data_IF_797728458836
#
_entry.id   IF_797728458836
#
_cell.length_a   1.000
_cell.length_b   1.000
_cell.length_c   1.000
_cell.angle_alpha   90.00
_cell.angle_beta   90.00
_cell.angle_gamma   90.00
#
_symmetry.space_group_name_H-M   'P 1'
#
loop_
_entity.id
_entity.type
_entity.pdbx_description
1 polymer ?
#
# COMPACT_ATOMS: atom_id res chain seq x y z
N UNK A 1 31.50 -7.51 8.12
CA UNK A 1 30.52 -8.02 9.81
C UNK A 1 29.77 -8.23 8.82
N UNK A 2 29.72 -9.84 9.28
CA UNK A 2 28.59 -10.63 8.22
C UNK A 2 27.41 -11.45 9.69
N UNK A 3 26.29 -10.99 9.88
CA UNK A 3 25.08 -11.22 10.22
C UNK A 3 24.57 -12.64 9.30
N UNK A 4 24.36 -13.65 9.92
CA UNK A 4 23.56 -14.53 10.05
C UNK A 4 21.99 -14.53 10.61
N UNK A 5 21.24 -14.54 10.11
CA UNK A 5 19.40 -14.15 10.44
C UNK A 5 19.42 -16.62 10.66
N UNK A 6 18.53 -16.05 12.23
CA UNK A 6 17.83 -17.38 12.51
C UNK A 6 15.98 -17.44 12.41
N UNK A 7 15.96 -18.14 11.48
CA UNK A 7 14.35 -18.43 11.33
C UNK A 7 13.71 -19.04 12.80
N UNK A 8 12.44 -18.16 12.78
CA UNK A 8 11.43 -18.79 14.02
C UNK A 8 10.30 -19.33 13.63
N UNK A 9 9.65 -20.30 14.05
CA UNK A 9 8.18 -20.70 13.95
C UNK A 9 7.48 -20.07 15.10
N UNK A 10 5.82 -19.70 14.27
CA UNK A 10 5.06 -19.24 15.18
C UNK A 10 4.05 -19.62 16.18
N UNK A 11 3.04 -18.76 16.38
CA UNK A 11 2.16 -18.95 17.80
C UNK A 11 1.29 -18.41 18.19
N UNK A 12 0.11 -18.51 18.79
CA UNK A 12 -1.41 -18.64 17.59
C UNK A 12 -2.26 -17.10 17.87
N UNK A 13 -3.49 -17.11 17.13
CA UNK A 13 -4.32 -16.11 17.17
C UNK A 13 -5.30 -16.11 18.37
N UNK A 14 -5.59 -14.93 18.23
CA UNK A 14 -7.02 -14.24 19.74
C UNK A 14 -8.04 -14.03 18.49
N UNK A 15 -9.26 -14.68 18.99
CA UNK A 15 -10.37 -14.04 18.13
C UNK A 15 -11.31 -12.99 18.99
N UNK A 16 -11.66 -11.79 17.86
CA UNK A 16 -12.75 -10.77 18.63
C UNK A 16 -13.60 -10.41 17.02
N UNK A 17 -14.69 -10.18 17.46
CA UNK A 17 -15.88 -10.37 16.62
C UNK A 17 -16.06 -9.59 15.94
N UNK A 18 -16.61 -9.56 14.91
CA UNK A 18 -17.48 -8.69 13.76
C UNK A 18 -18.80 -8.67 14.10
N UNK A 19 -18.86 -6.95 13.88
CA UNK A 19 -20.46 -6.59 13.80
C UNK A 19 -21.00 -5.94 12.50
N UNK A 20 -21.40 -6.13 11.80
CA UNK A 20 -22.11 -5.42 10.42
C UNK A 20 -23.02 -4.54 11.21
N UNK A 21 -22.10 -3.15 9.91
CA UNK A 21 -23.75 -1.60 9.69
C UNK A 21 -23.55 -1.40 8.19
N UNK A 22 -24.66 -1.97 7.52
CA UNK A 22 -25.11 -1.87 6.58
C UNK A 22 -25.36 -0.11 6.38
N UNK A 23 -24.89 1.15 5.57
CA UNK A 23 -25.87 1.65 4.48
C UNK A 23 -25.65 2.41 4.04
N UNK A 24 -25.91 2.24 3.03
CA UNK A 24 -26.33 3.90 1.76
C UNK A 24 -25.17 4.94 1.38
N UNK A 25 -25.12 5.19 0.20
CA UNK A 25 -24.86 6.55 -0.96
C UNK A 25 -23.63 6.53 -1.49
N UNK A 26 -23.63 6.09 -2.78
CA UNK A 26 -23.88 6.60 -4.07
C UNK A 26 -24.23 5.96 -5.30
N UNK A 27 -25.00 6.70 -6.21
CA UNK A 27 -25.46 6.32 -7.43
C UNK A 27 -24.83 5.53 -8.26
N UNK A 28 -24.70 4.05 -8.53
CA UNK A 28 -24.54 3.58 -9.39
C UNK A 28 -25.58 2.83 -10.24
N UNK A 29 -25.72 2.48 -11.38
CA UNK A 29 -26.77 1.97 -12.24
C UNK A 29 -26.72 0.42 -12.11
N UNK A 30 -27.94 0.04 -11.01
CA UNK A 30 -28.25 -1.08 -10.74
C UNK A 30 -27.28 -2.22 -10.61
N UNK A 31 -26.68 -2.54 -9.76
CA UNK A 31 -26.68 -3.99 -8.92
C UNK A 31 -25.45 -4.22 -8.87
N UNK A 32 -24.19 -3.75 -9.64
CA UNK A 32 -22.99 -4.41 -9.51
C UNK A 32 -22.31 -3.44 -9.26
N UNK A 33 -21.35 -3.68 -8.25
CA UNK A 33 -19.75 -2.96 -7.44
C UNK A 33 -18.85 -2.63 -9.03
N UNK A 34 -18.54 -1.47 -8.72
CA UNK A 34 -17.69 -1.34 -10.06
C UNK A 34 -16.26 -2.70 -9.91
N UNK A 35 -15.70 -2.54 -10.98
CA UNK A 35 -14.29 -3.54 -10.66
C UNK A 35 -12.76 -2.73 -10.68
N UNK A 36 -11.48 -3.45 -10.87
CA UNK A 36 -10.48 -3.16 -10.67
C UNK A 36 -10.24 -2.28 -12.15
N UNK A 37 -10.90 -2.31 -12.94
CA UNK A 37 -10.53 -1.63 -14.70
C UNK A 37 -11.40 -0.48 -14.29
N UNK A 38 -12.68 -0.72 -13.62
CA UNK A 38 -13.49 0.75 -13.34
C UNK A 38 -12.77 1.76 -12.54
N UNK A 39 -12.20 1.31 -11.52
CA UNK A 39 -10.93 2.02 -10.67
C UNK A 39 -10.29 2.65 -11.49
N UNK A 40 -9.32 2.33 -12.29
CA UNK A 40 -8.01 2.52 -12.99
C UNK A 40 -8.84 3.58 -13.99
N UNK A 41 -10.08 3.46 -15.10
CA UNK A 41 -10.67 4.12 -16.15
C UNK A 41 -11.09 5.45 -15.68
N UNK A 42 -11.86 5.57 -14.30
CA UNK A 42 -11.72 6.48 -13.51
C UNK A 42 -10.83 7.66 -12.55
N UNK A 43 -9.65 7.00 -13.04
CA UNK A 43 -8.51 7.51 -12.28
C UNK A 43 -7.76 8.24 -13.67
N UNK A 44 -7.94 7.45 -14.48
CA UNK A 44 -7.34 8.47 -15.86
C UNK A 44 -8.26 9.40 -16.24
N UNK A 45 -9.95 9.44 -15.98
CA UNK A 45 -10.27 10.53 -16.41
C UNK A 45 -10.16 11.36 -15.48
N UNK A 46 -9.86 11.55 -14.45
CA UNK A 46 -9.87 12.46 -13.24
C UNK A 46 -8.77 13.18 -13.22
N UNK A 47 -7.54 12.64 -14.03
CA UNK A 47 -6.55 13.19 -14.13
C UNK A 47 -6.25 13.40 -15.46
N UNK A 48 -7.03 13.56 -16.67
CA UNK A 48 -6.93 13.90 -17.96
C UNK A 48 -5.63 12.85 -18.64
N UNK A 49 -5.61 11.93 -17.97
CA UNK A 49 -4.40 10.83 -18.67
C UNK A 49 -4.68 10.40 -20.03
N UNK A 50 -4.11 10.89 -21.16
CA UNK A 50 -4.02 10.16 -22.15
C UNK A 50 -3.33 8.83 -22.28
N UNK A 51 -4.30 7.72 -22.92
CA UNK A 51 -3.63 6.52 -23.55
C UNK A 51 -2.52 6.76 -24.73
N UNK A 52 -2.49 7.43 -25.18
CA UNK A 52 -1.46 7.58 -26.22
C UNK A 52 0.16 8.06 -25.83
N UNK A 53 1.21 7.35 -26.24
CA UNK A 53 2.11 8.11 -25.96
C UNK A 53 2.31 9.70 -26.16
N UNK A 54 2.04 10.05 -27.85
CA UNK A 54 2.27 10.84 -28.29
C UNK A 54 1.73 12.44 -27.43
N UNK A 55 0.56 12.12 -26.70
CA UNK A 55 -0.43 13.45 -26.20
C UNK A 55 0.31 13.53 -24.60
N UNK A 56 1.56 13.03 -24.77
CA UNK A 56 2.23 13.40 -23.20
C UNK A 56 2.27 14.88 -23.14
N UNK A 57 3.28 15.54 -23.68
CA UNK A 57 3.54 16.60 -23.85
C UNK A 57 2.17 17.85 -23.70
N UNK A 58 1.03 17.57 -24.19
CA UNK A 58 -0.08 18.48 -24.37
C UNK A 58 -0.99 18.38 -22.82
N UNK A 59 -0.87 16.84 -22.41
CA UNK A 59 -1.46 16.61 -21.38
C UNK A 59 -0.86 17.30 -19.98
N UNK A 60 0.64 16.83 -20.15
CA UNK A 60 1.62 17.93 -19.14
C UNK A 60 1.13 19.47 -19.07
N UNK A 61 1.06 20.04 -20.09
CA UNK A 61 0.92 21.79 -20.02
C UNK A 61 -0.22 21.59 -19.82
N UNK A 62 -1.24 20.87 -20.33
CA UNK A 62 -2.57 21.10 -19.44
C UNK A 62 -2.57 21.31 -18.37
N UNK A 63 -2.02 20.02 -17.45
CA UNK A 63 -1.89 20.30 -16.26
C UNK A 63 -0.99 21.39 -15.41
N UNK A 64 -0.17 21.93 -16.15
CA UNK A 64 0.68 22.96 -15.96
C UNK A 64 -0.42 23.89 -15.56
N UNK A 65 -1.47 24.10 -16.38
CA UNK A 65 -2.75 25.33 -16.25
C UNK A 65 -3.68 24.65 -15.06
N UNK A 66 -3.80 24.12 -14.12
CA UNK A 66 -4.40 23.57 -13.39
C UNK A 66 -3.44 24.09 -12.19
N UNK A 67 -2.53 24.91 -11.89
CA UNK A 67 -1.89 25.43 -10.92
C UNK A 67 -2.02 26.06 -9.91
N UNK A 68 -3.31 27.27 -10.89
CA UNK A 68 -3.78 27.93 -10.07
C UNK A 68 -5.60 28.27 -9.16
N UNK A 69 -5.66 26.52 -9.31
CA UNK A 69 -6.85 26.28 -8.27
C UNK A 69 -6.26 25.24 -7.39
N UNK A 70 -5.15 25.15 -7.05
CA UNK A 70 -4.56 25.20 -5.81
C UNK A 70 -4.87 25.81 -4.10
N UNK A 71 -4.68 25.15 -3.61
CA UNK A 71 -5.80 26.09 -2.32
C UNK A 71 -4.15 26.73 -1.88
N UNK A 72 -4.31 28.04 -1.74
CA UNK A 72 -3.05 28.30 -0.35
C UNK A 72 -2.94 27.97 0.71
N UNK A 73 -4.26 28.00 1.54
CA UNK A 73 -4.12 27.36 2.81
C UNK A 73 -4.85 26.08 2.78
N UNK A 74 -5.13 25.43 3.86
CA UNK A 74 -5.94 24.59 4.00
C UNK A 74 -7.41 24.50 4.72
N UNK A 75 -7.43 25.80 5.61
CA UNK A 75 -8.47 26.20 5.59
C UNK A 75 -9.36 26.97 4.46
N UNK A 76 -8.88 27.03 3.26
CA UNK A 76 -9.60 27.55 1.88
C UNK A 76 -10.26 25.66 1.25
N UNK A 77 -9.97 25.22 1.76
CA UNK A 77 -10.69 23.91 1.21
C UNK A 77 -11.63 23.17 2.37
N UNK A 78 -13.12 22.80 2.00
CA UNK A 78 -13.79 22.27 2.75
C UNK A 78 -14.15 21.16 3.22
N UNK A 79 -14.25 21.24 4.44
CA UNK A 79 -13.97 20.07 5.71
C UNK A 79 -14.84 18.68 4.65
N UNK A 80 -14.11 17.93 4.98
CA UNK A 80 -14.74 16.50 4.58
C UNK A 80 -15.31 15.49 5.78
N UNK A 81 -15.98 14.69 5.36
CA UNK A 81 -16.70 12.88 6.63
C UNK A 81 -15.61 12.24 5.41
N UNK A 82 -15.27 10.95 6.94
CA UNK A 82 -14.82 9.44 5.99
C UNK A 82 -15.66 8.96 5.16
N UNK A 83 -16.99 9.20 5.27
CA UNK A 83 -18.00 8.46 4.32
C UNK A 83 -17.22 9.02 2.95
N UNK A 84 -17.30 10.55 3.05
CA UNK A 84 -17.33 11.22 1.66
C UNK A 84 -16.62 10.65 1.17
N UNK A 85 -15.12 9.67 1.03
CA UNK A 85 -14.04 8.95 0.38
C UNK A 85 -14.52 7.70 0.57
N UNK A 86 -15.42 7.05 1.00
CA UNK A 86 -15.74 5.41 1.17
C UNK A 86 -16.05 4.88 -0.20
N UNK A 87 -15.21 4.05 -0.11
CA UNK A 87 -15.41 3.19 -1.97
C UNK A 87 -15.82 1.71 -1.81
N UNK A 88 -16.86 1.06 -2.33
CA UNK A 88 -16.52 -0.32 -2.70
C UNK A 88 -15.74 -0.68 -3.89
N UNK A 89 -14.98 -1.98 -3.97
CA UNK A 89 -15.02 -2.42 -5.46
C UNK A 89 -15.13 -3.77 -5.34
N UNK A 90 -15.34 -4.90 -6.56
CA UNK A 90 -15.22 -5.76 -6.26
C UNK A 90 -14.06 -6.17 -7.39
N UNK A 91 -13.70 -7.52 -7.00
CA UNK A 91 -12.28 -8.27 -7.89
C UNK A 91 -13.27 -9.56 -8.39
N UNK A 92 -13.66 -9.82 -9.25
CA UNK A 92 -14.55 -11.08 -9.55
C UNK A 92 -13.36 -12.00 -9.76
N UNK A 93 -12.95 -12.62 -8.95
CA UNK A 93 -12.25 -13.98 -9.49
C UNK A 93 -12.56 -15.40 -10.09
N UNK A 94 -13.92 -15.25 -8.90
CA UNK A 94 -14.59 -16.47 -8.91
C UNK A 94 -15.63 -16.43 -10.24
N UNK A 95 -16.19 -15.59 -10.36
CA UNK A 95 -17.33 -15.13 -11.32
C UNK A 95 -16.65 -14.75 -12.71
N UNK A 96 -15.30 -14.58 -12.86
CA UNK A 96 -14.87 -14.29 -14.35
C UNK A 96 -13.48 -15.17 -14.27
N UNK A 97 -13.79 -16.03 -15.01
CA UNK A 97 -12.29 -16.92 -15.17
C UNK A 97 -11.08 -16.47 -16.22
N UNK A 98 -11.66 -15.50 -17.07
CA UNK A 98 -10.41 -14.94 -18.03
C UNK A 98 -9.50 -13.52 -16.80
N UNK A 99 -10.26 -13.03 -16.21
CA UNK A 99 -9.63 -11.92 -15.42
C UNK A 99 -8.66 -12.86 -14.36
N UNK A 100 -8.96 -14.00 -13.84
CA UNK A 100 -8.70 -14.70 -12.86
C UNK A 100 -7.08 -15.02 -13.12
N UNK A 101 -6.27 -15.76 -14.67
CA UNK A 101 -5.75 -16.16 -14.90
C UNK A 101 -4.78 -14.89 -14.91
N UNK A 102 -5.13 -13.50 -14.73
CA UNK A 102 -3.87 -12.18 -14.41
C UNK A 102 -3.67 -12.57 -13.01
N UNK A 103 -4.27 -12.89 -12.33
CA UNK A 103 -4.08 -13.27 -10.13
C UNK A 103 -3.61 -14.69 -10.08
N UNK A 104 -3.34 -15.26 -11.28
CA UNK A 104 -2.93 -16.64 -10.87
C UNK A 104 -1.75 -16.97 -10.72
N UNK A 105 -0.83 -17.56 -10.19
CA UNK A 105 0.70 -17.93 -9.94
C UNK A 105 0.96 -19.40 -10.01
N UNK A 106 1.82 -19.86 -10.45
CA UNK A 106 2.50 -21.40 -10.46
C UNK A 106 1.38 -22.55 -10.00
N UNK A 107 1.02 -22.22 -8.70
CA UNK A 107 0.49 -22.83 -7.69
C UNK A 107 -0.83 -22.86 -7.45
N UNK A 108 -1.41 -22.51 -8.22
CA UNK A 108 -2.30 -22.38 -8.39
C UNK A 108 -3.21 -21.03 -7.20
N UNK A 109 -2.47 -20.21 -6.51
CA UNK A 109 -2.44 -19.81 -5.34
C UNK A 109 -2.38 -17.88 -6.25
N UNK A 110 -3.19 -16.70 -5.60
CA UNK A 110 -3.81 -15.52 -6.39
C UNK A 110 -2.11 -15.17 -5.62
N UNK A 111 -1.86 -14.17 -6.63
CA UNK A 111 -0.42 -13.55 -6.81
C UNK A 111 -0.37 -12.57 -5.92
N UNK A 112 -0.14 -12.01 -4.74
CA UNK A 112 -0.30 -10.93 -3.89
C UNK A 112 0.62 -10.09 -3.94
N UNK A 113 1.40 -9.85 -5.32
CA UNK A 113 1.66 -8.79 -5.14
C UNK A 113 0.69 -8.20 -6.39
N UNK A 114 0.06 -8.61 -7.41
CA UNK A 114 -0.98 -7.86 -8.36
C UNK A 114 -1.96 -7.54 -6.94
N UNK A 115 -2.25 -8.32 -6.20
CA UNK A 115 -3.65 -7.47 -4.94
C UNK A 115 -2.87 -5.61 -4.41
N UNK A 116 -1.71 -6.39 -4.09
CA UNK A 116 -0.53 -4.91 -3.80
C UNK A 116 -0.91 -3.66 -4.92
N UNK A 117 -1.12 -3.99 -6.26
CA UNK A 117 -1.13 -3.12 -7.19
C UNK A 117 -2.30 -2.46 -7.47
N UNK A 118 -3.64 -3.59 -6.65
CA UNK A 118 -5.05 -2.99 -6.94
C UNK A 118 -5.49 -1.99 -5.23
N UNK A 119 -4.69 -2.75 -4.75
CA UNK A 119 -4.61 -1.74 -3.31
C UNK A 119 -4.22 -0.25 -3.68
N UNK A 120 -2.42 -0.35 -3.87
CA UNK A 120 -2.50 1.67 -4.47
C UNK A 120 -3.14 1.93 -5.49
N UNK A 121 -4.08 1.52 -6.37
CA UNK A 121 -5.09 1.82 -7.03
C UNK A 121 -6.12 2.33 -6.76
N UNK A 122 -6.46 1.39 -5.51
CA UNK A 122 -8.02 2.00 -4.82
C UNK A 122 -7.92 3.24 -3.62
N UNK A 123 -6.22 3.24 -3.02
CA UNK A 123 -6.14 4.14 -2.14
C UNK A 123 -6.13 5.90 -2.88
N UNK A 124 -5.31 5.42 -4.16
CA UNK A 124 -5.34 7.08 -4.95
C UNK A 124 -6.65 7.58 -5.61
N UNK A 125 -7.39 6.16 -5.50
CA UNK A 125 -9.00 6.95 -5.79
C UNK A 125 -9.40 7.39 -4.68
N UNK A 126 -9.67 6.92 -3.88
CA UNK A 126 -10.15 6.96 -2.32
C UNK A 126 -9.68 8.66 -2.03
N UNK A 127 -8.45 8.79 -2.05
CA UNK A 127 -8.60 9.95 -1.85
C UNK A 127 -8.26 11.03 -2.94
N UNK A 128 -8.65 10.84 -3.93
CA UNK A 128 -9.59 11.81 -4.97
C UNK A 128 -10.79 11.95 -4.98
N UNK A 129 -11.31 10.57 -4.29
CA UNK A 129 -12.90 10.95 -4.39
C UNK A 129 -12.90 12.24 -2.69
N UNK A 130 -11.81 11.96 -2.13
CA UNK A 130 -11.89 12.73 -0.51
C UNK A 130 -11.46 13.61 -1.31
N UNK A 131 -11.23 14.11 -2.30
CA UNK A 131 -10.21 16.02 -2.24
C UNK A 131 -11.33 15.88 -3.78
N UNK A 132 -12.24 15.88 -4.01
CA UNK A 132 -12.81 16.25 -5.22
C UNK A 132 -13.85 17.36 -5.14
N UNK A 133 -13.32 18.29 -6.53
CA UNK A 133 -13.43 19.31 -6.22
C UNK A 133 -14.88 19.46 -7.30
N UNK A 134 -15.60 20.98 -7.04
CA UNK A 134 -16.45 20.70 -8.13
C UNK A 134 -16.45 21.31 -10.01
N UNK A 135 -14.93 20.87 -9.78
CA UNK A 135 -14.28 20.92 -11.47
C UNK A 135 -14.16 19.44 -11.65
N UNK A 136 -14.71 19.36 -13.06
CA UNK A 136 -14.27 18.12 -13.30
C UNK A 136 -12.85 17.58 -13.62
N UNK A 137 -11.84 17.99 -13.58
CA UNK A 137 -10.49 17.92 -13.30
C UNK A 137 -9.91 18.64 -11.96
N UNK A 138 -9.37 17.93 -11.77
CA UNK A 138 -8.32 17.90 -10.11
C UNK A 138 -6.70 18.77 -10.39
N UNK A 139 -6.43 19.75 -9.37
CA UNK A 139 -5.01 20.09 -9.97
C UNK A 139 -4.26 19.14 -9.15
N UNK A 140 -4.55 18.41 -8.08
CA UNK A 140 -3.72 17.37 -7.43
C UNK A 140 -3.05 16.31 -8.20
N UNK A 141 -1.46 15.92 -8.22
CA UNK A 141 -0.95 14.71 -7.87
C UNK A 141 -1.18 14.14 -6.79
N UNK A 142 -1.91 12.53 -6.81
CA UNK A 142 -1.77 12.19 -5.29
C UNK A 142 -1.06 10.79 -5.86
N UNK A 143 0.18 10.58 -4.85
CA UNK A 143 1.01 9.39 -5.31
C UNK A 143 1.19 8.87 -3.72
N UNK A 144 1.89 7.68 -3.77
CA UNK A 144 2.11 6.83 -2.42
C UNK A 144 3.13 6.85 -1.95
N UNK A 145 3.20 7.55 -0.49
CA UNK A 145 4.24 7.77 0.27
C UNK A 145 4.57 6.71 0.78
N UNK A 146 3.96 6.15 1.22
CA UNK A 146 4.62 4.52 2.03
C UNK A 146 3.83 3.26 2.17
N UNK A 147 3.69 3.01 2.61
CA UNK A 147 3.06 1.41 2.96
C UNK A 147 2.47 1.12 4.67
N UNK A 148 2.19 1.64 5.38
CA UNK A 148 2.62 1.60 6.75
C UNK A 148 2.05 0.26 7.54
N UNK A 149 1.09 -0.08 7.45
CA UNK A 149 0.30 -1.61 7.71
C UNK A 149 -0.10 -1.85 6.97
N UNK A 150 0.61 -3.64 6.50
CA UNK A 150 -0.54 -4.58 6.27
C UNK A 150 -1.01 -5.87 7.22
N UNK A 151 -1.70 -6.28 7.40
CA UNK A 151 -2.20 -7.51 8.19
C UNK A 151 -3.19 -8.08 7.64
N UNK A 152 -2.50 -9.30 7.04
CA UNK A 152 -3.15 -10.63 6.77
C UNK A 152 -3.50 -11.79 7.53
N UNK A 153 -5.31 -11.61 8.07
CA UNK A 153 -6.10 -12.12 8.38
C UNK A 153 -6.00 -13.88 8.36
N UNK A 154 -5.77 -14.17 6.77
CA UNK A 154 -6.08 -15.08 6.38
C UNK A 154 -4.34 -15.36 5.42
N UNK A 155 -3.92 -16.40 5.29
CA UNK A 155 -2.14 -16.84 4.72
C UNK A 155 -2.93 -17.43 3.03
N UNK A 156 -4.01 -17.69 3.09
CA UNK A 156 -4.59 -18.17 1.95
C UNK A 156 -5.40 -17.44 0.94
N UNK A 157 -5.55 -17.07 0.02
CA UNK A 157 -6.49 -16.27 -0.88
C UNK A 157 -7.29 -16.65 -1.94
N UNK A 158 -8.13 -17.77 -1.86
CA UNK A 158 -8.50 -18.75 -2.71
C UNK A 158 -9.09 -18.11 -4.30
N UNK A 159 -7.99 -18.46 -5.26
CA UNK A 159 -8.35 -17.63 -6.31
C UNK A 159 -9.97 -18.33 -7.25
N UNK A 160 -10.68 -19.07 -6.62
CA UNK A 160 -11.96 -18.92 -7.28
C UNK A 160 -12.89 -18.28 -6.55
N UNK A 161 -12.90 -17.55 -5.11
CA UNK A 161 -13.71 -16.67 -4.72
C UNK A 161 -13.38 -15.17 -4.79
N UNK A 162 -14.75 -14.99 -5.18
CA UNK A 162 -14.84 -13.16 -5.60
C UNK A 162 -14.16 -12.23 -3.85
N UNK A 163 -13.56 -11.59 -4.54
CA UNK A 163 -12.92 -10.84 -3.61
C UNK A 163 -13.70 -8.90 -3.62
N UNK A 164 -13.83 -8.72 -2.17
CA UNK A 164 -14.41 -7.19 -2.10
C UNK A 164 -12.92 -6.48 -1.50
N UNK A 165 -12.94 -5.04 -2.05
CA UNK A 165 -12.56 -4.38 -1.50
C UNK A 165 -13.63 -3.18 -0.66
N UNK A 166 -12.79 -2.82 0.57
CA UNK A 166 -13.80 -1.12 1.03
C UNK A 166 -12.57 -0.42 0.91
N UNK A 167 -12.80 0.68 1.71
CA UNK A 167 -12.21 1.62 2.03
C UNK A 167 -12.51 3.33 2.29
N UNK A 168 -11.45 3.84 3.24
CA UNK A 168 -11.40 5.47 3.19
C UNK A 168 -10.48 5.87 3.94
N UNK A 169 -11.24 7.71 3.64
CA UNK A 169 -9.72 8.02 4.14
C UNK A 169 -9.85 8.38 5.87
N UNK A 170 -8.92 7.98 6.43
CA UNK A 170 -9.33 7.68 7.94
C UNK A 170 -8.28 9.06 8.73
N UNK A 171 -7.28 9.75 8.44
CA UNK A 171 -6.92 10.67 8.88
C UNK A 171 -6.28 11.54 7.30
N UNK A 172 -5.95 12.65 8.34
CA UNK A 172 -5.54 14.05 7.10
C UNK A 172 -4.72 14.97 8.01
N UNK A 173 -3.62 14.86 7.47
CA UNK A 173 -2.37 16.18 7.62
C UNK A 173 -2.63 17.60 6.79
N UNK A 174 -1.26 18.13 6.67
CA UNK A 174 -1.94 19.08 5.77
C UNK A 174 -2.02 19.24 4.10
N UNK A 175 -1.06 18.32 3.99
CA UNK A 175 -0.64 17.48 1.99
C UNK A 175 -1.27 16.12 2.09
N UNK A 176 -1.06 15.45 3.77
CA UNK A 176 -0.83 14.27 3.10
C UNK A 176 -2.54 13.31 3.79
N UNK A 177 -3.07 12.14 3.64
CA UNK A 177 -4.11 11.26 3.90
C UNK A 177 -3.36 10.16 4.28
N UNK A 178 -3.83 9.68 5.16
CA UNK A 178 -4.15 8.00 5.48
C UNK A 178 -4.85 7.75 5.17
N UNK A 179 -5.20 6.28 4.37
CA UNK A 179 -5.99 5.69 4.12
C UNK A 179 -6.01 3.93 4.38
N UNK A 180 -7.18 3.89 5.11
CA UNK A 180 -7.39 2.22 5.81
C UNK A 180 -8.64 2.05 4.47
N UNK A 181 -8.12 0.20 4.04
CA UNK A 181 -8.51 -0.42 2.74
C UNK A 181 -8.64 -1.72 3.68
N UNK A 182 -10.01 -2.39 3.59
CA UNK A 182 -10.33 -3.56 3.95
C UNK A 182 -10.35 -5.12 2.69
N UNK A 183 -9.91 -6.17 2.73
CA UNK A 183 -9.89 -7.16 1.37
C UNK A 183 -10.98 -8.19 2.15
N UNK A 184 -12.18 -8.69 1.54
CA UNK A 184 -13.10 -9.51 2.11
C UNK A 184 -12.84 -10.64 0.99
N UNK A 185 -13.09 -11.34 1.46
CA UNK A 185 -13.23 -12.43 0.44
C UNK A 185 -14.85 -13.33 0.36
N UNK A 186 -15.64 -13.58 -0.46
CA UNK A 186 -16.71 -14.49 -0.65
C UNK A 186 -16.36 -15.92 -0.59
N UNK A 187 -16.88 -16.55 0.81
CA UNK A 187 -17.07 -18.04 0.56
C UNK A 187 -18.70 -18.02 0.73
N UNK A 188 -18.77 -18.87 0.07
CA UNK A 188 -20.64 -19.26 -0.70
C UNK A 188 -20.89 -17.83 -0.74
N UNK A 189 -22.35 -17.52 0.79
CA UNK A 189 -22.83 -16.18 0.44
C UNK A 189 -22.25 -14.89 1.67
N UNK A 190 -21.19 -15.47 2.03
CA UNK A 190 -20.93 -14.92 3.17
C UNK A 190 -19.32 -13.81 3.01
N UNK A 191 -19.43 -13.06 3.34
CA UNK A 191 -17.76 -12.08 2.90
C UNK A 191 -17.45 -12.01 4.51
N UNK A 192 -15.91 -13.07 4.18
CA UNK A 192 -14.82 -12.80 5.20
C UNK A 192 -13.55 -12.24 5.39
N UNK A 193 -13.49 -11.39 6.30
CA UNK A 193 -11.86 -10.56 5.91
C UNK A 193 -10.82 -11.22 6.10
N UNK A 194 -10.05 -10.64 5.19
CA UNK A 194 -8.54 -11.64 4.60
C UNK A 194 -7.66 -10.23 4.77
N UNK A 195 -7.68 -9.23 4.27
CA UNK A 195 -6.62 -8.39 4.32
C UNK A 195 -7.19 -6.62 5.77
N UNK A 196 -6.07 -6.33 5.90
CA UNK A 196 -6.60 -4.91 6.53
C UNK A 196 -4.90 -4.00 5.78
N UNK A 197 -5.01 -3.01 5.09
CA UNK A 197 -4.38 -2.06 4.48
C UNK A 197 -4.18 -0.77 5.43
N UNK A 198 -2.89 0.01 5.55
CA UNK A 198 -2.84 1.22 6.00
C UNK A 198 -1.71 2.00 4.77
N UNK A 199 -2.40 3.10 4.23
CA UNK A 199 -1.36 3.59 3.24
C UNK A 199 -1.71 5.05 3.25
N UNK A 200 -0.05 5.43 3.39
CA UNK A 200 -0.09 7.29 3.55
C UNK A 200 0.27 7.75 1.77
N UNK A 201 -1.08 8.41 1.68
CA UNK A 201 -0.65 9.25 0.33
C UNK A 201 -0.38 10.95 0.85
N UNK A 202 0.42 11.09 -0.56
CA UNK A 202 0.35 12.80 -0.48
C UNK A 202 0.05 13.19 -1.54
N UNK A 203 -0.45 14.87 -1.46
CA UNK A 203 -0.77 15.22 -2.13
C UNK A 203 0.22 15.98 -2.60
N UNK A 204 0.34 16.34 -4.55
CA UNK A 204 1.38 17.07 -4.62
C UNK A 204 0.70 18.38 -5.85
N UNK A 205 1.53 19.40 -5.94
CA UNK A 205 1.18 20.32 -6.95
C UNK A 205 1.54 19.49 -8.76
N UNK A 206 0.20 19.87 -9.70
CA UNK A 206 0.22 19.37 -11.28
C UNK A 206 1.36 19.41 -11.39
N UNK A 207 2.83 19.37 -11.47
CA UNK A 207 3.79 19.13 -11.74
C UNK A 207 4.85 18.44 -11.01
N UNK A 208 4.06 17.23 -9.62
CA UNK A 208 4.34 16.59 -8.56
C UNK A 208 5.99 17.35 -7.95
N UNK A 209 6.08 18.53 -8.07
CA UNK A 209 7.15 19.31 -7.46
C UNK A 209 6.92 20.06 -5.86
N UNK A 210 5.86 20.21 -5.91
CA UNK A 210 5.66 20.68 -4.19
C UNK A 210 4.65 20.29 -3.46
N UNK A 211 4.46 20.04 -2.34
CA UNK A 211 3.26 19.78 -1.09
C UNK A 211 2.27 20.33 -2.06
N UNK A 212 0.87 19.88 -1.40
CA UNK A 212 -0.69 20.73 -1.69
C UNK A 212 -1.49 20.71 -0.99
N UNK A 213 -2.25 21.26 -0.42
CA UNK A 213 -2.88 21.06 0.74
C UNK A 213 -4.53 20.42 0.20
N UNK A 214 -5.01 19.39 1.31
CA UNK A 214 -6.39 18.97 1.51
C UNK A 214 -7.15 18.76 1.79
N UNK A 215 -8.42 18.42 1.58
CA UNK A 215 -9.45 18.81 2.36
C UNK A 215 -9.37 18.41 3.67
N UNK A 216 -9.69 19.24 5.17
CA UNK A 216 -9.77 18.69 6.26
C UNK A 216 -10.51 17.63 6.74
N UNK A 217 -10.47 16.41 7.25
CA UNK A 217 -11.76 15.49 8.11
C UNK A 217 -11.83 15.66 9.43
N UNK A 218 -13.27 16.02 9.09
CA UNK A 218 -14.06 15.99 10.70
C UNK A 218 -14.43 14.84 10.63
N UNK A 219 -14.23 13.69 11.78
CA UNK A 219 -14.70 12.46 12.29
C UNK A 219 -16.28 13.10 12.59
N UNK A 220 -17.42 12.18 11.93
CA UNK A 220 -18.54 11.69 12.42
C UNK A 220 -19.07 10.84 13.66
N UNK A 221 -18.48 11.57 14.98
CA UNK A 221 -19.07 10.48 16.26
C UNK A 221 -17.48 9.56 16.62
N UNK A 222 -17.96 8.72 17.44
CA UNK A 222 -17.38 8.17 18.39
C UNK A 222 -16.25 7.20 17.96
N UNK A 223 -16.97 6.43 16.72
CA UNK A 223 -16.00 5.27 15.78
C UNK A 223 -14.83 6.69 14.95
N UNK A 224 -15.50 6.81 14.23
CA UNK A 224 -14.44 8.06 13.23
C UNK A 224 -13.49 8.67 14.43
N UNK A 225 -13.74 8.96 15.66
CA UNK A 225 -13.13 9.93 16.22
C UNK A 225 -11.84 8.88 16.48
N UNK A 226 -12.25 7.77 17.12
CA UNK A 226 -11.30 6.76 17.55
C UNK A 226 -10.33 6.40 16.21
N UNK A 227 -10.47 6.04 14.90
CA UNK A 227 -9.88 6.28 13.99
C UNK A 227 -8.96 7.10 13.14
N UNK A 228 -9.45 8.39 13.33
CA UNK A 228 -8.74 9.70 13.44
C UNK A 228 -7.62 10.37 14.51
N UNK A 229 -7.85 9.23 15.94
CA UNK A 229 -6.85 9.78 17.17
C UNK A 229 -6.07 8.30 16.31
N UNK A 230 -5.94 7.06 15.99
CA UNK A 230 -5.56 6.29 16.12
C UNK A 230 -4.28 6.95 14.65
N UNK A 231 -5.02 7.48 13.60
CA UNK A 231 -4.16 8.08 12.60
C UNK A 231 -3.23 8.91 13.08
N UNK A 232 -3.21 10.12 14.41
CA UNK A 232 -2.34 10.91 14.76
C UNK A 232 -1.32 9.90 15.53
N UNK A 233 -1.66 8.99 16.23
CA UNK A 233 -0.57 8.03 16.87
C UNK A 233 0.15 7.09 16.16
N UNK A 234 -0.35 7.12 14.48
CA UNK A 234 0.54 6.39 13.81
C UNK A 234 0.98 7.39 12.65
N UNK A 235 1.19 9.00 12.96
CA UNK A 235 2.21 9.44 12.45
C UNK A 235 2.75 10.18 13.78
N UNK A 236 2.49 9.85 14.47
CA UNK A 236 3.73 10.10 15.58
C UNK A 236 5.01 9.03 15.97
N UNK A 237 4.46 7.91 15.60
CA UNK A 237 5.17 6.52 15.61
C UNK A 237 6.02 6.36 14.07
N UNK A 238 5.57 6.68 13.15
CA UNK A 238 6.27 7.06 11.81
C UNK A 238 7.47 8.13 12.10
N UNK A 239 7.30 9.23 12.80
CA UNK A 239 8.49 10.52 13.11
C UNK A 239 9.38 9.62 14.13
N UNK A 240 8.66 8.86 14.97
CA UNK A 240 9.66 8.14 16.09
C UNK A 240 10.05 7.37 15.57
N UNK A 241 10.12 6.48 14.94
CA UNK A 241 10.81 5.37 14.01
C UNK A 241 11.99 6.20 13.11
N UNK A 242 11.56 7.11 12.31
CA UNK A 242 12.65 7.99 11.74
C UNK A 242 13.66 8.45 12.34
N UNK A 243 13.36 9.42 13.70
CA UNK A 243 14.56 9.74 14.27
C UNK A 243 15.26 8.52 15.34
N UNK A 244 14.97 7.43 15.01
CA UNK A 244 15.72 6.49 15.65
C UNK A 244 16.10 5.59 14.84
N UNK A 245 16.55 6.04 13.87
CA UNK A 245 17.17 5.66 12.35
C UNK A 245 18.69 5.16 13.00
N UNK A 246 19.36 3.95 12.72
CA UNK A 246 20.95 3.97 13.07
C UNK A 246 21.68 4.90 12.54
N UNK A 247 21.24 5.50 10.88
CA UNK A 247 22.07 6.62 10.58
C UNK A 247 22.01 7.58 11.23
N UNK A 248 21.03 7.67 12.50
CA UNK A 248 21.24 9.34 13.31
C UNK A 248 21.60 8.89 14.61
N UNK A 249 21.11 7.50 15.10
CA UNK A 249 21.35 7.12 16.44
C UNK A 249 22.14 6.02 16.56
N UNK A 250 22.91 5.67 17.73
CA UNK A 250 23.81 4.65 17.90
C UNK A 250 22.93 3.24 18.39
N UNK A 251 22.95 1.97 18.03
CA UNK A 251 22.23 0.87 18.44
C UNK A 251 22.15 1.15 20.15
N UNK A 252 21.09 1.03 20.36
CA UNK A 252 20.54 0.18 21.52
C UNK A 252 21.31 -0.81 22.42
N UNK A 253 21.20 -0.60 24.08
CA UNK A 253 21.98 -2.44 24.78
C UNK A 253 21.83 -3.52 24.17
N UNK A 254 20.31 -3.69 23.88
CA UNK A 254 19.98 -4.73 23.46
C UNK A 254 20.26 -5.05 22.22
N UNK A 255 20.22 -3.96 21.14
CA UNK A 255 20.37 -4.29 19.39
C UNK A 255 22.75 -4.73 19.71
N UNK A 256 23.16 -4.36 20.48
CA UNK A 256 24.98 -4.77 20.55
C UNK A 256 24.53 -5.75 21.23
N UNK A 257 23.57 -6.49 21.84
CA UNK A 257 23.89 -7.70 22.57
C UNK A 257 23.43 -8.70 21.56
N UNK A 258 22.61 -8.49 21.07
CA UNK A 258 21.69 -9.51 19.74
C UNK A 258 23.19 -9.24 18.27
N UNK A 259 23.49 -8.82 18.27
CA UNK A 259 25.43 -8.62 17.33
C UNK A 259 25.90 -8.73 17.80
N UNK A 260 26.22 -9.08 19.16
CA UNK A 260 27.05 -9.62 19.59
C UNK A 260 27.13 -11.10 19.53
N UNK A 261 26.14 -11.86 20.22
CA UNK A 261 25.39 -13.27 20.13
C UNK A 261 25.55 -13.86 19.15
N UNK A 262 25.10 -12.84 17.89
CA UNK A 262 25.27 -13.55 16.64
C UNK A 262 26.84 -13.67 16.03
N UNK A 263 27.51 -12.61 16.63
CA UNK A 263 28.83 -12.72 16.14
C UNK A 263 29.63 -13.92 16.98
N UNK A 264 29.42 -14.17 17.97
CA UNK A 264 29.76 -14.86 18.96
C UNK A 264 29.23 -16.76 18.93
N UNK A 265 27.97 -17.24 18.39
CA UNK A 265 27.41 -18.12 17.55
C UNK A 265 28.19 -18.70 16.32
N UNK A 266 28.69 -17.99 15.56
CA UNK A 266 29.84 -17.85 14.47
C UNK A 266 31.12 -17.97 14.83
N UNK A 267 31.60 -18.18 15.59
CA UNK A 267 32.97 -18.66 15.78
C UNK A 267 33.56 -19.94 16.25
N UNK A 268 34.99 -20.75 15.32
CA UNK A 268 34.96 -21.94 15.46
C UNK A 268 35.74 -21.87 17.18
N UNK A 269 34.88 -22.98 17.76
CA UNK A 269 35.39 -22.85 18.96
C UNK A 269 36.77 -23.77 18.76
N UNK A 270 37.39 -24.35 17.37
CA UNK A 270 38.54 -25.50 17.76
C UNK A 270 39.93 -24.18 17.59
N UNK A 271 39.35 -22.66 16.88
CA UNK A 271 40.70 -21.77 16.94
C UNK A 271 39.96 -21.18 17.78
N UNK A 272 41.71 -19.99 18.39
CA UNK A 272 41.63 -19.04 18.69
C UNK A 272 41.72 -17.70 18.26
N UNK A 273 40.58 -17.61 17.31
CA UNK A 273 41.13 -16.85 15.77
C UNK A 273 39.34 -16.03 15.49
N UNK A 274 39.56 -14.55 15.41
CA UNK A 274 38.00 -14.24 14.92
C UNK A 274 37.78 -13.89 13.41
N UNK A 275 38.64 -14.72 12.77
CA UNK A 275 39.06 -14.81 11.59
C UNK A 275 38.09 -16.25 11.39
N UNK A 276 38.17 -17.24 11.67
CA UNK A 276 37.85 -18.52 11.72
C UNK A 276 36.31 -18.54 11.97
N UNK A 277 34.69 -18.90 11.06
CA UNK A 277 33.79 -18.45 11.68
C UNK A 277 33.29 -20.26 10.81
N UNK A 278 32.29 -20.62 11.78
CA UNK A 278 31.17 -21.56 11.28
C UNK A 278 29.96 -21.31 11.28
N UNK A 279 28.99 -21.43 10.15
CA UNK A 279 27.88 -20.96 10.38
C UNK A 279 26.96 -22.10 11.09
N UNK A 280 25.86 -21.76 11.83
CA UNK A 280 24.77 -22.18 12.57
C UNK A 280 24.37 -23.48 11.34
N UNK A 281 23.98 -24.57 12.18
CA UNK A 281 22.83 -25.14 10.96
C UNK A 281 21.98 -24.56 10.24
N UNK A 282 21.29 -24.93 9.31
CA UNK A 282 20.22 -23.87 8.64
C UNK A 282 20.40 -22.75 8.68
N UNK A 283 21.68 -22.32 7.96
CA UNK A 283 22.25 -20.67 7.77
C UNK A 283 23.13 -20.37 6.70
N UNK A 284 22.94 -19.33 6.15
CA UNK A 284 23.59 -18.74 4.97
C UNK A 284 24.25 -17.54 5.23
N UNK A 285 25.17 -16.56 4.97
CA UNK A 285 25.72 -15.75 5.18
C UNK A 285 24.85 -14.82 4.15
N UNK A 286 24.44 -13.94 4.22
CA UNK A 286 23.72 -12.85 4.38
C UNK A 286 23.99 -12.05 2.56
N UNK A 287 25.49 -12.01 2.66
CA UNK A 287 25.79 -11.77 1.12
C UNK A 287 25.83 -13.08 -0.11
N UNK A 288 25.76 -14.30 0.17
CA UNK A 288 25.22 -15.35 -0.37
C UNK A 288 23.37 -15.35 -0.53
N UNK A 289 22.52 -14.68 0.57
CA UNK A 289 21.61 -14.37 -0.32
C UNK A 289 20.69 -13.37 -0.66
N UNK A 290 21.39 -12.84 -2.12
CA UNK A 290 21.10 -11.66 -2.56
C UNK A 290 20.41 -11.81 -3.49
N UNK A 291 19.43 -11.82 -4.13
CA UNK A 291 18.68 -11.63 -5.37
C UNK A 291 18.82 -10.16 -6.07
N UNK A 292 18.86 -9.92 -6.88
CA UNK A 292 18.82 -8.69 -7.33
C UNK A 292 17.96 -9.11 -8.92
N UNK A 293 16.92 -7.87 -9.02
CA UNK A 293 15.98 -7.61 -10.77
C UNK A 293 16.05 -6.25 -11.10
N UNK A 294 16.39 -6.62 -12.34
CA UNK A 294 16.48 -5.36 -12.99
C UNK A 294 15.33 -5.16 -14.20
N UNK A 295 14.61 -3.93 -13.85
CA UNK A 295 13.30 -4.13 -15.30
C UNK A 295 13.26 -2.85 -15.64
N UNK A 296 13.42 -2.62 -16.70
CA UNK A 296 13.23 -1.30 -17.81
C UNK A 296 12.10 -0.96 -17.82
N UNK A 297 11.85 0.22 -17.63
CA UNK A 297 10.02 0.68 -17.77
C UNK A 297 9.96 1.22 -18.90
N UNK A 298 8.98 0.83 -19.66
CA UNK A 298 8.79 1.24 -21.40
C UNK A 298 7.59 1.90 -20.99
N UNK A 299 7.24 2.55 -22.25
CA UNK A 299 6.05 3.51 -22.11
C UNK A 299 4.34 2.30 -21.71
N UNK A 300 4.35 1.53 -22.03
CA UNK A 300 3.38 0.56 -21.84
C UNK A 300 3.36 0.46 -19.96
N UNK A 301 4.02 1.06 -19.13
CA UNK A 301 4.51 0.63 -18.06
C UNK A 301 4.08 1.97 -16.93
N UNK A 302 3.32 3.31 -17.69
CA UNK A 302 3.44 4.36 -17.06
C UNK A 302 1.80 4.46 -16.32
N UNK A 303 1.76 5.28 -15.33
CA UNK A 303 0.83 5.47 -14.48
C UNK A 303 -0.01 6.75 -15.31
N UNK A 304 -1.25 7.08 -14.73
CA UNK A 304 -1.96 8.37 -14.64
C UNK A 304 -1.07 9.16 -14.84
N UNK A 305 -0.22 9.58 -14.19
CA UNK A 305 1.41 10.71 -14.37
C UNK A 305 2.24 10.25 -15.16
N UNK A 306 2.32 9.46 -15.95
CA UNK A 306 3.35 9.08 -16.93
C UNK A 306 4.58 8.90 -16.29
N UNK A 307 4.53 8.18 -15.09
CA UNK A 307 5.62 7.69 -13.78
C UNK A 307 5.32 6.05 -14.02
N UNK A 308 6.43 5.75 -13.16
CA UNK A 308 6.29 4.16 -12.94
C UNK A 308 5.29 4.30 -11.21
N UNK A 309 4.19 3.73 -11.32
CA UNK A 309 3.30 3.47 -9.70
C UNK A 309 4.50 2.78 -9.04
N UNK A 310 3.58 3.18 -7.86
CA UNK A 310 3.90 2.73 -6.34
C UNK A 310 3.41 1.30 -5.96
N UNK A 311 2.40 0.87 -6.81
CA UNK A 311 1.50 -0.77 -6.87
C UNK A 311 2.46 -1.42 -7.66
N UNK A 312 2.88 -0.89 -8.76
CA UNK A 312 3.97 -1.56 -9.19
C UNK A 312 5.43 -1.88 -8.94
N UNK A 313 6.24 -0.96 -8.17
CA UNK A 313 6.99 -1.16 -7.40
C UNK A 313 7.36 -1.83 -6.12
N UNK A 314 5.70 -2.14 -5.73
CA UNK A 314 5.50 -3.00 -4.93
C UNK A 314 5.10 -4.37 -5.33
N UNK A 315 4.46 -4.78 -6.25
CA UNK A 315 4.10 -6.17 -6.90
C UNK A 315 5.81 -6.60 -7.10
N UNK A 316 6.85 -5.84 -7.67
CA UNK A 316 8.25 -6.34 -8.44
C UNK A 316 8.88 -6.62 -6.71
N UNK A 317 8.81 -5.83 -6.03
CA UNK A 317 9.34 -5.77 -4.76
C UNK A 317 9.20 -7.06 -3.69
N UNK A 318 7.87 -7.52 -3.92
CA UNK A 318 7.00 -8.95 -3.52
C UNK A 318 7.85 -9.99 -4.06
N UNK A 319 7.43 -9.91 -5.37
CA UNK A 319 7.78 -11.30 -6.05
C UNK A 319 9.59 -11.48 -5.64
N UNK A 320 10.40 -10.15 -5.85
CA UNK A 320 12.19 -10.57 -5.69
C UNK A 320 11.76 -11.19 -4.03
N UNK A 321 11.11 -10.33 -3.64
CA UNK A 321 11.27 -11.06 -2.31
C UNK A 321 10.66 -12.57 -1.91
N UNK A 322 9.54 -12.80 -2.31
CA UNK A 322 9.07 -14.06 -2.36
C UNK A 322 10.01 -15.12 -2.93
N UNK A 323 10.72 -14.86 -4.18
CA UNK A 323 11.33 -15.79 -4.63
C UNK A 323 12.90 -15.83 -3.93
N UNK A 324 13.22 -14.57 -3.19
CA UNK A 324 14.36 -14.85 -2.08
C UNK A 324 14.37 -15.76 -1.09
N UNK A 325 12.83 -15.65 -0.90
CA UNK A 325 12.84 -16.51 0.61
C UNK A 325 12.98 -17.88 0.19
N UNK A 326 12.23 -17.97 -1.48
CA UNK A 326 11.86 -19.66 -1.40
C UNK A 326 13.04 -19.91 -2.09
N UNK A 327 14.21 -19.56 -2.54
CA UNK A 327 15.58 -19.59 -2.69
C UNK A 327 16.09 -20.38 -1.47
N UNK A 328 16.23 -19.96 -0.42
CA UNK A 328 17.40 -19.48 0.44
C UNK A 328 16.21 -19.76 1.99
N UNK A 329 14.79 -19.80 2.28
CA UNK A 329 14.11 -19.46 3.33
C UNK A 329 13.67 -21.01 3.60
#
# INVERSE_FOLDING_TARGET
>A
MLLAVRCLSGCPASHLLSRSLMTAGTMYSKGQLPDMNAVRDTLRAIVGASTNWSDHVQAMEERKSLQSLLAKKQEDLPARKMKDSYIEVSLPLGSQPQLREKYLNVYNNVRFGRILEDLDSLGVLICYTHTKAESDKTPLSIVTALVDKIDLQKHLISPDCDIKFTGHVSWVGKTSMEVKMHMLQLHGDVYSPVLDATFVMVARDPENKRPAYVNPLVPDGPEEENLFQQGESNKMRRVAFSTASLLKMAPTGEERNIVHDLFLNTLDSRTVSFRSRILPPNSIWMEDAKLKGLEICHPQQRNIFNRIFGGFLMRKAYELGWATACSYG
#
